data_IF_631384607548
#
_entry.id   IF_631384607548
#
_cell.length_a   1.000
_cell.length_b   1.000
_cell.length_c   1.000
_cell.angle_alpha   90.00
_cell.angle_beta   90.00
_cell.angle_gamma   90.00
#
_symmetry.space_group_name_H-M   'P 1'
#
loop_
_entity.id
_entity.type
_entity.pdbx_description
1 polymer ?
#
# COMPACT_ATOMS: atom_id res chain seq x y z
N UNK A 1 -38.49 16.36 30.45
CA UNK A 1 -38.47 16.75 29.58
C UNK A 1 -37.60 15.99 28.31
N UNK A 2 -38.07 15.49 27.57
CA UNK A 2 -37.20 14.76 26.38
C UNK A 2 -35.86 15.92 26.39
N UNK A 3 -34.44 15.84 26.73
CA UNK A 3 -33.67 16.17 26.15
C UNK A 3 -33.83 16.29 24.44
N UNK A 4 -33.73 17.37 24.05
CA UNK A 4 -33.31 17.73 22.44
C UNK A 4 -32.30 17.78 21.42
N UNK A 5 -31.67 16.20 21.18
CA UNK A 5 -30.28 16.79 21.43
C UNK A 5 -29.69 16.75 19.94
N UNK A 6 -30.71 17.45 18.75
CA UNK A 6 -29.77 17.60 17.79
C UNK A 6 -29.41 19.24 17.53
N UNK A 7 -29.87 19.81 18.57
CA UNK A 7 -28.83 21.06 18.74
C UNK A 7 -27.38 21.04 19.17
N UNK A 8 -27.06 19.51 19.56
CA UNK A 8 -25.96 18.99 20.39
C UNK A 8 -24.93 18.81 18.74
N UNK A 9 -25.23 18.62 17.94
CA UNK A 9 -24.44 17.98 16.84
C UNK A 9 -24.26 19.35 16.10
N UNK A 10 -22.90 19.34 15.78
CA UNK A 10 -22.09 19.92 14.91
C UNK A 10 -21.50 19.17 13.84
N UNK A 11 -20.61 20.14 12.86
CA UNK A 11 -19.64 19.17 11.94
C UNK A 11 -18.70 18.63 12.41
N UNK A 12 -17.92 19.13 13.32
CA UNK A 12 -16.90 19.02 14.43
C UNK A 12 -17.23 17.56 14.71
N UNK A 13 -18.37 17.46 15.38
CA UNK A 13 -18.31 16.30 16.50
C UNK A 13 -18.70 15.02 15.42
N UNK A 14 -19.30 15.28 14.66
CA UNK A 14 -20.00 14.34 13.53
C UNK A 14 -18.91 14.02 12.95
N UNK A 15 -17.84 14.65 12.80
CA UNK A 15 -16.52 13.84 12.20
C UNK A 15 -15.44 13.58 12.74
N UNK A 16 -15.36 13.59 14.18
CA UNK A 16 -14.41 13.09 15.38
C UNK A 16 -15.66 11.58 15.91
N UNK A 17 -16.90 11.17 16.10
CA UNK A 17 -17.51 10.42 15.71
C UNK A 17 -17.56 9.38 15.00
N UNK A 18 -17.15 10.00 13.54
CA UNK A 18 -17.45 8.94 12.38
C UNK A 18 -16.38 8.26 11.66
N UNK A 19 -14.87 9.07 11.92
CA UNK A 19 -14.02 9.01 11.15
C UNK A 19 -12.92 8.24 12.19
N UNK A 20 -12.24 7.57 11.58
CA UNK A 20 -11.91 6.76 10.28
C UNK A 20 -12.91 6.11 10.50
N UNK A 21 -13.39 5.22 9.48
CA UNK A 21 -14.81 4.78 9.04
C UNK A 21 -14.62 2.93 9.54
N UNK A 22 -13.16 2.52 9.83
CA UNK A 22 -13.22 1.27 10.93
C UNK A 22 -12.96 1.25 12.52
N UNK A 23 -12.66 2.93 12.83
CA UNK A 23 -12.13 2.67 14.29
C UNK A 23 -10.75 2.32 14.41
N UNK A 24 -11.13 1.22 15.45
CA UNK A 24 -9.72 0.35 16.05
C UNK A 24 -10.13 -0.67 15.29
N UNK A 25 -10.88 -1.16 15.01
CA UNK A 25 -11.19 -2.27 14.39
C UNK A 25 -10.17 -3.36 13.85
N UNK A 26 -9.23 -2.83 12.54
CA UNK A 26 -7.91 -3.48 12.36
C UNK A 26 -6.90 -3.27 13.23
N UNK A 27 -6.62 -2.05 13.82
CA UNK A 27 -5.56 -2.05 14.78
C UNK A 27 -5.79 -3.28 15.69
N UNK A 28 -7.09 -3.20 16.24
CA UNK A 28 -7.01 -4.59 17.46
C UNK A 28 -6.80 -6.24 16.40
N UNK A 29 -7.44 -6.57 15.23
CA UNK A 29 -7.75 -7.22 14.48
C UNK A 29 -5.48 -7.89 14.51
N UNK A 30 -5.23 -6.87 14.16
CA UNK A 30 -3.60 -7.16 14.07
C UNK A 30 -3.00 -7.24 15.60
N UNK A 31 -3.32 -5.99 16.36
CA UNK A 31 -2.70 -7.01 17.70
C UNK A 31 -2.96 -8.25 18.20
N UNK A 32 -4.36 -8.56 18.03
CA UNK A 32 -4.73 -10.07 18.01
C UNK A 32 -4.13 -11.00 17.58
N UNK A 33 -3.90 -10.79 16.14
CA UNK A 33 -3.24 -12.17 15.13
C UNK A 33 -2.37 -12.73 15.71
N UNK A 34 -2.15 -14.21 15.73
CA UNK A 34 -1.53 -15.10 16.25
C UNK A 34 -0.58 -15.84 14.99
N UNK A 35 0.27 -15.07 14.38
CA UNK A 35 0.56 -15.37 12.68
C UNK A 35 1.50 -17.37 13.33
N UNK A 36 0.89 -18.29 12.40
CA UNK A 36 1.75 -19.58 12.59
C UNK A 36 2.89 -19.79 12.08
N UNK A 37 3.76 -20.81 12.59
CA UNK A 37 5.20 -20.94 12.43
C UNK A 37 4.91 -20.68 11.17
N UNK A 38 6.09 -20.74 10.30
CA UNK A 38 6.59 -20.47 8.98
C UNK A 38 5.37 -20.21 7.97
N UNK A 39 5.17 -18.98 8.59
CA UNK A 39 3.69 -18.09 7.93
C UNK A 39 4.12 -16.61 7.73
N UNK A 40 3.55 -16.00 7.13
CA UNK A 40 3.38 -14.27 7.28
C UNK A 40 1.92 -13.87 6.77
N UNK A 41 1.50 -12.96 7.64
CA UNK A 41 0.39 -12.47 7.00
C UNK A 41 0.83 -11.11 7.23
N UNK A 42 -0.09 -10.38 6.02
CA UNK A 42 0.04 -8.83 5.44
C UNK A 42 -1.62 -8.41 5.31
N UNK A 43 -2.11 -7.08 5.56
CA UNK A 43 -3.21 -6.49 5.66
C UNK A 43 -3.46 -5.10 4.10
N UNK A 44 -3.71 -5.19 3.67
CA UNK A 44 -3.81 -3.87 2.83
C UNK A 44 -4.33 -2.71 3.72
N UNK A 45 -3.86 -1.74 3.62
CA UNK A 45 -4.12 -0.42 4.33
C UNK A 45 -4.76 0.50 3.36
N UNK A 46 -4.91 0.45 2.12
CA UNK A 46 -5.25 0.91 0.82
C UNK A 46 -4.27 2.00 0.02
N UNK A 47 -4.36 2.04 -0.73
CA UNK A 47 -2.97 2.50 -1.76
C UNK A 47 -2.03 1.43 -2.29
N UNK A 48 -0.88 1.40 -1.32
CA UNK A 48 -0.05 0.43 -1.16
C UNK A 48 0.52 0.58 -0.04
N UNK A 49 -0.43 0.97 1.00
CA UNK A 49 -0.01 0.91 2.41
C UNK A 49 0.06 -0.69 2.90
N UNK A 50 0.77 -1.59 3.31
CA UNK A 50 0.78 -2.62 3.99
C UNK A 50 1.46 -2.89 5.19
N UNK A 51 0.45 -3.42 6.11
CA UNK A 51 1.16 -4.22 7.25
C UNK A 51 1.83 -5.89 7.35
N UNK A 52 2.94 -5.73 7.15
CA UNK A 52 3.18 -7.07 7.40
C UNK A 52 4.15 -7.54 8.92
N UNK A 53 2.99 -8.62 9.39
CA UNK A 53 3.83 -9.33 10.56
C UNK A 53 4.06 -10.69 10.18
N UNK A 54 5.37 -11.03 11.25
CA UNK A 54 5.67 -11.89 11.03
C UNK A 54 5.18 -13.09 12.23
N UNK A 55 5.74 -14.84 11.98
CA UNK A 55 5.45 -15.38 13.25
C UNK A 55 6.21 -15.39 14.38
N UNK A 56 7.27 -14.66 14.51
CA UNK A 56 8.16 -13.89 15.75
C UNK A 56 7.34 -12.59 15.82
N UNK A 57 6.85 -12.19 15.37
CA UNK A 57 5.52 -11.17 15.83
C UNK A 57 6.68 -9.40 15.47
N UNK A 58 7.34 -9.75 14.74
CA UNK A 58 7.85 -8.59 13.55
C UNK A 58 7.25 -7.80 13.11
N UNK A 59 6.58 -6.90 13.37
CA UNK A 59 5.61 -5.45 12.22
C UNK A 59 6.41 -4.56 11.68
N UNK A 60 6.07 -4.64 10.75
CA UNK A 60 6.61 -3.91 9.38
C UNK A 60 5.30 -2.84 9.19
N UNK A 61 5.40 -1.59 8.55
CA UNK A 61 4.58 -0.92 7.92
C UNK A 61 5.14 -0.04 7.23
N UNK A 62 4.65 -0.04 6.22
CA UNK A 62 5.48 0.26 4.47
C UNK A 62 4.32 1.00 3.82
N UNK A 63 4.83 1.82 3.45
CA UNK A 63 3.84 3.09 2.83
C UNK A 63 2.64 3.30 3.37
N UNK A 64 2.30 3.40 4.32
CA UNK A 64 0.99 3.31 5.04
C UNK A 64 0.57 5.05 4.57
N UNK A 65 -0.78 5.27 4.07
CA UNK A 65 -1.02 6.68 4.11
C UNK A 65 -2.48 7.32 4.48
N UNK A 66 -2.37 8.26 4.98
CA UNK A 66 -3.46 8.88 5.74
C UNK A 66 -3.62 10.14 5.37
N UNK A 67 -3.57 10.15 3.95
CA UNK A 67 -3.73 11.44 3.27
C UNK A 67 -5.60 11.16 2.66
N UNK A 68 -5.88 11.83 2.14
CA UNK A 68 -6.86 12.39 0.58
C UNK A 68 -6.43 13.21 -0.01
N UNK A 69 -7.19 12.53 -1.39
CA UNK A 69 -7.39 13.59 -2.63
C UNK A 69 -8.00 14.90 -2.55
N UNK A 70 -8.43 15.46 -3.38
CA UNK A 70 -9.41 16.64 -4.11
C UNK A 70 -9.91 17.24 -2.61
N UNK A 71 -10.29 18.10 -2.35
CA UNK A 71 -11.16 18.67 -1.47
C UNK A 71 -12.37 19.69 -1.74
N UNK A 72 -12.01 20.25 -3.03
CA UNK A 72 -12.73 21.53 -3.87
C UNK A 72 -12.17 21.18 -5.23
N UNK A 73 -13.29 21.88 -6.36
CA UNK A 73 -13.31 22.30 -7.33
C UNK A 73 -13.03 23.95 -7.47
N UNK A 74 -12.81 24.68 -6.61
CA UNK A 74 -12.41 25.66 -6.49
C UNK A 74 -11.06 26.55 -6.93
N UNK A 75 -10.31 25.53 -7.23
CA UNK A 75 -8.93 25.79 -7.35
C UNK A 75 -8.93 24.71 -8.32
N UNK A 76 -8.94 25.42 -9.81
CA UNK A 76 -9.90 25.33 -11.45
C UNK A 76 -8.29 24.73 -12.16
N UNK A 77 -7.16 24.89 -11.81
CA UNK A 77 -5.58 24.83 -12.19
C UNK A 77 -4.74 23.95 -11.29
N UNK A 78 -4.20 23.15 -12.20
CA UNK A 78 -3.15 22.20 -11.35
C UNK A 78 -1.90 23.29 -10.80
N UNK A 79 -0.95 22.27 -10.11
CA UNK A 79 0.03 23.08 -9.33
C UNK A 79 1.18 23.25 -10.59
N UNK A 80 1.76 24.38 -11.07
CA UNK A 80 3.12 24.78 -11.63
C UNK A 80 4.14 23.98 -11.22
N UNK A 81 4.37 22.93 -12.42
CA UNK A 81 5.62 22.02 -12.29
C UNK A 81 5.13 20.58 -11.78
N UNK A 82 3.91 20.53 -11.61
CA UNK A 82 3.31 18.86 -10.94
C UNK A 82 3.73 18.18 -12.21
N UNK A 83 4.08 16.53 -11.34
CA UNK A 83 4.50 15.54 -12.92
C UNK A 83 3.66 15.57 -13.32
N UNK A 84 2.59 15.15 -13.40
CA UNK A 84 0.94 15.12 -14.61
C UNK A 84 1.20 16.36 -15.23
N UNK A 85 1.68 17.69 -15.05
CA UNK A 85 1.70 18.85 -16.13
C UNK A 85 3.16 18.88 -16.95
N UNK A 86 4.20 18.02 -15.64
CA UNK A 86 5.11 17.90 -16.70
C UNK A 86 5.41 16.49 -18.19
N UNK A 87 4.21 15.59 -17.25
CA UNK A 87 4.46 14.64 -18.89
C UNK A 87 3.54 14.73 -19.83
N UNK A 88 2.73 15.47 -19.41
CA UNK A 88 1.35 15.68 -20.29
C UNK A 88 0.76 17.26 -20.97
N UNK A 89 1.58 18.31 -20.33
CA UNK A 89 1.15 19.76 -20.45
C UNK A 89 -0.31 20.25 -20.09
N UNK A 90 -0.80 19.40 -19.68
CA UNK A 90 -2.22 19.57 -19.17
C UNK A 90 -2.07 20.57 -17.45
N UNK A 91 -2.79 21.43 -17.79
CA UNK A 91 -3.29 22.46 -16.94
C UNK A 91 -4.34 22.76 -16.04
N UNK A 92 -5.89 21.81 -16.20
CA UNK A 92 -6.72 21.76 -15.49
C UNK A 92 -6.04 21.24 -14.36
N UNK A 93 -7.14 21.18 -12.91
CA UNK A 93 -7.14 20.14 -11.83
C UNK A 93 -7.12 18.60 -12.36
N UNK A 94 -6.37 18.01 -11.86
CA UNK A 94 -6.76 16.48 -11.35
C UNK A 94 -8.03 16.07 -10.80
N UNK A 95 -8.71 15.28 -11.08
CA UNK A 95 -9.90 14.93 -10.35
C UNK A 95 -10.00 13.45 -9.44
N UNK A 96 -7.82 13.56 -8.67
CA UNK A 96 -8.03 12.45 -8.06
C UNK A 96 -8.53 12.66 -6.46
N UNK A 97 -10.04 12.18 -6.71
CA UNK A 97 -10.85 11.85 -5.52
C UNK A 97 -10.19 10.72 -4.45
N UNK A 98 -9.82 10.05 -3.07
CA UNK A 98 -9.98 9.17 -2.16
C UNK A 98 -11.13 8.31 -2.57
N UNK A 99 -11.02 7.26 -3.29
CA UNK A 99 -12.26 6.05 -3.21
C UNK A 99 -12.56 5.22 -1.96
N UNK A 100 -11.53 5.19 -1.52
CA UNK A 100 -11.37 3.77 0.19
C UNK A 100 -11.22 4.60 1.48
N UNK A 101 -12.29 4.05 2.30
CA UNK A 101 -12.52 4.27 3.49
C UNK A 101 -10.81 4.40 4.16
N UNK A 102 -10.42 4.93 5.18
CA UNK A 102 -9.44 4.44 6.20
C UNK A 102 -10.38 3.31 6.97
N UNK A 103 -9.56 2.21 6.67
CA UNK A 103 -9.34 0.89 7.46
C UNK A 103 -8.89 0.89 8.81
N UNK A 104 -7.26 1.65 8.86
CA UNK A 104 -6.72 1.11 10.25
C UNK A 104 -6.90 3.05 10.77
N UNK A 105 -6.88 3.00 11.76
CA UNK A 105 -6.73 4.46 12.86
C UNK A 105 -5.02 4.40 13.41
N UNK A 106 -3.85 5.91 12.43
CA UNK A 106 -2.99 5.68 12.86
C UNK A 106 -2.52 5.86 14.28
N UNK A 107 -3.35 6.55 14.82
CA UNK A 107 -2.95 7.65 16.31
C UNK A 107 -3.17 6.22 17.60
N UNK A 108 -3.63 4.75 16.56
CA UNK A 108 -3.83 3.58 17.53
C UNK A 108 -3.00 2.58 17.33
N UNK A 109 -2.11 2.94 16.29
CA UNK A 109 -0.92 1.85 15.83
C UNK A 109 -0.10 1.48 17.11
N UNK A 110 0.08 0.30 17.71
CA UNK A 110 0.86 0.00 18.66
C UNK A 110 2.26 -1.46 17.91
N UNK A 111 3.38 -1.49 18.54
CA UNK A 111 3.84 -2.72 18.41
C UNK A 111 5.00 -2.68 16.56
N UNK A 112 4.93 -1.80 16.04
CA UNK A 112 5.35 -1.68 15.11
C UNK A 112 7.11 -1.67 15.31
N UNK A 113 7.97 -2.38 14.69
CA UNK A 113 9.33 -2.22 14.53
C UNK A 113 10.12 -1.53 13.40
N UNK A 114 9.31 -0.85 12.20
CA UNK A 114 9.92 -0.36 11.81
C UNK A 114 8.79 0.46 10.88
N UNK A 115 8.49 1.42 10.32
CA UNK A 115 8.02 2.77 9.39
C UNK A 115 9.18 2.36 8.07
N UNK A 116 8.78 1.99 7.12
CA UNK A 116 9.25 2.01 5.86
C UNK A 116 8.33 2.31 4.66
N UNK A 117 9.46 3.00 3.77
CA UNK A 117 8.95 3.85 2.72
C UNK A 117 9.64 3.41 1.65
N UNK A 118 9.07 3.57 0.52
CA UNK A 118 9.49 3.42 -0.92
C UNK A 118 9.63 4.31 -1.77
N UNK A 119 9.00 5.44 -1.33
CA UNK A 119 9.72 7.07 -2.34
C UNK A 119 8.86 7.58 -1.91
N UNK A 120 9.37 9.13 -2.68
CA UNK A 120 9.01 10.32 -2.59
C UNK A 120 7.46 10.44 -2.53
N UNK A 121 6.17 10.27 -2.97
CA UNK A 121 5.15 11.33 -3.48
C UNK A 121 4.05 11.05 -2.30
N UNK A 122 3.40 12.04 -2.20
CA UNK A 122 3.08 12.17 -1.25
C UNK A 122 1.72 10.91 -0.87
N UNK A 123 1.14 9.91 -1.38
CA UNK A 123 0.32 8.87 -1.16
C UNK A 123 1.24 7.62 -0.98
N UNK A 124 3.08 7.83 -0.55
CA UNK A 124 3.71 6.78 0.27
C UNK A 124 4.18 7.87 1.50
N UNK A 125 4.36 8.50 1.22
CA UNK A 125 5.18 9.13 2.22
C UNK A 125 4.17 10.47 3.31
N UNK A 126 3.76 10.05 4.74
CA UNK A 126 2.74 10.70 5.50
C UNK A 126 3.25 11.05 6.53
N UNK A 127 2.87 12.67 6.51
CA UNK A 127 3.38 13.21 8.05
C UNK A 127 2.25 12.22 9.44
N UNK A 128 0.91 11.99 8.93
CA UNK A 128 0.45 11.60 9.84
C UNK A 128 0.82 10.92 10.67
N UNK A 129 1.11 9.62 9.76
CA UNK A 129 1.87 7.85 9.84
C UNK A 129 3.25 8.03 10.75
N UNK A 130 3.64 8.75 10.26
CA UNK A 130 5.30 9.48 10.85
C UNK A 130 5.11 9.90 12.37
N UNK A 131 4.22 10.63 13.03
CA UNK A 131 3.63 11.55 13.83
C UNK A 131 3.43 10.09 14.61
N UNK A 132 2.14 9.52 14.12
CA UNK A 132 1.98 8.52 14.95
C UNK A 132 2.76 7.50 15.40
N UNK A 133 3.72 7.22 14.53
CA UNK A 133 4.73 6.07 14.76
C UNK A 133 5.53 6.75 16.02
N UNK A 134 6.18 7.94 15.70
CA UNK A 134 6.48 8.54 16.79
C UNK A 134 6.08 8.88 17.96
N UNK A 135 5.04 9.16 18.38
CA UNK A 135 4.01 8.93 19.57
C UNK A 135 4.25 7.80 20.39
N UNK A 136 3.77 6.78 19.37
CA UNK A 136 2.89 5.64 20.00
C UNK A 136 4.51 4.28 19.80
N UNK A 137 5.53 4.46 19.56
CA UNK A 137 6.52 3.87 19.48
C UNK A 137 7.72 4.26 20.30
N UNK A 138 8.85 3.68 20.47
CA UNK A 138 9.63 3.91 21.34
C UNK A 138 10.99 4.23 20.52
N UNK A 139 12.26 4.74 20.88
CA UNK A 139 12.98 5.46 20.29
C UNK A 139 14.02 4.33 19.26
N UNK A 140 13.61 3.80 19.10
CA UNK A 140 14.37 2.23 18.39
C UNK A 140 13.85 1.81 17.47
N UNK A 141 12.54 2.06 17.05
CA UNK A 141 11.92 1.78 16.23
C UNK A 141 12.51 2.69 14.60
N UNK A 142 13.06 2.13 13.68
CA UNK A 142 13.62 3.23 12.82
C UNK A 142 12.51 3.25 11.51
N UNK A 143 12.78 4.27 10.76
CA UNK A 143 12.28 4.70 10.03
C UNK A 143 13.25 5.09 8.80
N UNK A 144 12.81 3.96 8.28
CA UNK A 144 13.53 3.09 6.38
C UNK A 144 13.47 3.66 5.29
N UNK A 145 14.12 4.63 4.56
CA UNK A 145 13.91 4.91 3.01
C UNK A 145 14.77 5.48 2.14
N UNK A 146 14.65 5.86 1.04
CA UNK A 146 15.44 6.56 0.40
C UNK A 146 16.19 7.73 0.46
N UNK A 147 17.31 8.49 0.39
CA UNK A 147 17.79 9.61 0.88
C UNK A 147 16.84 11.04 0.99
N UNK A 148 15.68 11.20 -0.03
CA UNK A 148 14.83 12.02 -0.45
C UNK A 148 13.79 11.65 0.75
N UNK A 149 13.72 10.36 0.86
CA UNK A 149 12.17 10.35 1.85
C UNK A 149 12.82 10.47 3.66
N UNK A 150 14.11 10.13 3.92
CA UNK A 150 14.26 10.44 4.67
C UNK A 150 14.88 11.93 4.99
N UNK A 151 15.34 12.81 4.07
CA UNK A 151 15.42 14.18 4.33
C UNK A 151 14.00 14.71 4.47
N UNK A 152 12.95 14.20 3.79
CA UNK A 152 11.22 14.43 4.17
C UNK A 152 11.20 14.67 6.06
N UNK A 153 11.63 13.52 6.40
CA UNK A 153 11.13 13.01 7.70
C UNK A 153 12.03 13.66 8.45
N UNK A 154 13.66 14.30 8.04
CA UNK A 154 14.12 15.13 9.06
C UNK A 154 13.11 16.49 8.89
N UNK A 155 12.99 17.52 7.92
CA UNK A 155 12.39 18.31 7.97
C UNK A 155 10.94 18.23 8.63
N UNK A 156 10.17 17.26 9.05
CA UNK A 156 8.87 17.15 9.90
C UNK A 156 9.70 17.20 11.03
N UNK A 157 10.80 16.52 11.60
CA UNK A 157 11.27 16.87 12.93
C UNK A 157 11.55 15.25 13.38
N UNK A 158 11.28 14.17 12.31
CA UNK A 158 11.87 12.73 12.68
C UNK A 158 13.34 12.89 13.07
N UNK A 159 14.20 12.22 13.78
CA UNK A 159 15.32 12.73 14.64
C UNK A 159 16.31 12.13 13.68
N UNK A 160 17.49 12.28 13.56
CA UNK A 160 18.14 11.46 12.68
C UNK A 160 19.17 10.45 13.18
N UNK A 161 19.03 10.05 14.36
CA UNK A 161 19.26 8.87 14.83
C UNK A 161 18.38 7.73 14.91
N UNK A 162 17.02 8.11 14.55
CA UNK A 162 15.97 7.34 13.96
C UNK A 162 15.95 6.47 12.12
N UNK A 163 16.18 7.22 11.68
CA UNK A 163 16.38 7.11 10.07
C UNK A 163 17.61 6.34 9.69
N UNK A 164 17.14 5.76 8.80
CA UNK A 164 18.23 5.01 7.99
C UNK A 164 17.77 4.89 6.68
N UNK A 165 19.15 5.68 6.14
CA UNK A 165 18.79 5.76 4.39
C UNK A 165 19.23 4.98 4.22
N UNK A 166 18.55 4.13 2.62
CA UNK A 166 18.49 2.98 2.31
C UNK A 166 18.87 2.99 0.45
N UNK A 167 19.88 2.44 -0.27
CA UNK A 167 19.99 2.62 -2.03
C UNK A 167 19.55 1.08 -2.21
N UNK A 168 19.77 0.51 -3.45
CA UNK A 168 19.68 -0.91 -3.78
C UNK A 168 21.00 -1.72 -3.98
N UNK A 169 21.02 -2.75 -3.11
CA UNK A 169 22.30 -3.33 -2.73
C UNK A 169 22.09 -3.62 -1.23
N UNK A 170 22.00 -2.76 -0.30
CA UNK A 170 21.54 -2.74 0.84
C UNK A 170 20.71 -3.93 1.61
N UNK A 171 21.05 -4.22 2.90
CA UNK A 171 20.21 -5.32 3.03
C UNK A 171 20.01 -4.49 5.01
N UNK A 172 18.91 -4.49 5.35
CA UNK A 172 18.56 -3.96 7.01
C UNK A 172 17.76 -5.09 7.84
N UNK A 173 18.45 -5.53 8.91
CA UNK A 173 17.25 -6.54 9.75
C UNK A 173 16.39 -5.81 10.93
N UNK A 174 15.71 -6.12 10.92
CA UNK A 174 14.54 -5.83 11.55
C UNK A 174 14.13 -6.55 12.58
N UNK A 175 14.74 -7.25 13.25
CA UNK A 175 14.37 -8.17 14.15
C UNK A 175 14.42 -9.47 13.42
N UNK A 176 13.08 -10.17 13.64
CA UNK A 176 12.93 -11.45 12.23
C UNK A 176 13.11 -11.41 10.97
N UNK A 177 12.95 -10.05 10.49
CA UNK A 177 12.85 -9.98 9.19
C UNK A 177 13.84 -9.18 8.57
N UNK A 178 14.43 -9.34 7.19
CA UNK A 178 15.77 -9.12 6.64
C UNK A 178 14.93 -8.48 5.49
N UNK A 179 15.16 -6.98 5.37
CA UNK A 179 14.67 -6.06 4.56
C UNK A 179 15.86 -5.97 3.30
N UNK A 180 15.64 -6.34 2.14
CA UNK A 180 16.56 -6.04 1.40
C UNK A 180 16.17 -4.97 0.08
N UNK A 181 17.23 -4.34 -0.13
CA UNK A 181 16.67 -3.06 -1.32
C UNK A 181 16.97 -2.78 -2.43
N UNK A 182 15.91 -3.13 -3.16
CA UNK A 182 16.27 -3.47 -4.87
C UNK A 182 16.04 -1.82 -5.69
N UNK A 183 16.27 -1.61 -6.93
CA UNK A 183 16.20 -0.90 -8.06
C UNK A 183 14.47 -0.54 -8.12
N UNK A 184 14.25 0.69 -8.00
CA UNK A 184 12.90 1.15 -8.39
C UNK A 184 12.74 1.49 -9.92
N UNK A 185 11.61 1.50 -9.98
CA UNK A 185 11.25 1.81 -11.83
C UNK A 185 10.11 2.69 -11.81
N UNK A 186 10.12 3.34 -10.11
CA UNK A 186 8.78 4.54 -10.85
C UNK A 186 9.32 5.91 -11.72
N UNK A 187 9.21 6.21 -12.52
CA UNK A 187 9.81 6.89 -13.82
C UNK A 187 9.06 7.98 -13.87
N UNK A 188 7.64 8.42 -12.95
CA UNK A 188 6.90 9.59 -12.34
C UNK A 188 8.01 10.22 -11.16
N UNK A 189 8.36 9.38 -10.62
CA UNK A 189 9.69 9.97 -9.39
C UNK A 189 10.56 10.88 -10.18
N UNK A 190 11.43 10.11 -11.04
CA UNK A 190 12.40 10.99 -11.53
C UNK A 190 11.71 12.74 -12.38
N UNK A 191 10.53 12.21 -12.72
CA UNK A 191 9.61 13.89 -13.03
C UNK A 191 8.84 14.91 -12.11
N UNK A 192 9.45 13.91 -10.72
CA UNK A 192 8.65 14.43 -9.89
C UNK A 192 9.78 15.47 -9.17
N UNK A 193 9.64 16.92 -9.21
CA UNK A 193 11.01 17.65 -8.94
C UNK A 193 10.18 19.10 -8.35
N UNK A 194 10.96 19.88 -7.81
CA UNK A 194 10.32 21.55 -7.46
C UNK A 194 10.19 22.05 -8.91
N UNK A 195 9.00 23.18 -8.32
CA UNK A 195 8.22 24.00 -9.33
C UNK A 195 9.50 25.13 -9.94
N UNK A 196 10.56 25.14 -9.45
CA UNK A 196 11.37 26.05 -10.44
C UNK A 196 12.29 25.51 -10.59
N UNK A 197 12.52 24.09 -10.84
CA UNK A 197 13.72 23.05 -11.50
C UNK A 197 13.07 22.80 -13.07
N UNK A 198 13.63 22.85 -14.20
CA UNK A 198 13.53 23.24 -15.69
C UNK A 198 13.72 21.35 -15.79
N UNK A 199 13.24 20.53 -16.66
CA UNK A 199 13.87 19.16 -16.35
C UNK A 199 13.79 18.91 -17.85
N UNK A 200 13.45 19.55 -18.72
CA UNK A 200 13.77 19.27 -20.28
C UNK A 200 14.96 19.51 -20.92
N UNK A 201 15.71 18.49 -21.45
CA UNK A 201 17.22 18.51 -22.06
C UNK A 201 18.29 18.41 -20.62
N UNK A 202 17.76 17.77 -19.40
CA UNK A 202 18.86 17.19 -18.70
C UNK A 202 18.54 15.97 -18.26
N UNK A 203 19.60 15.38 -17.45
CA UNK A 203 19.50 14.04 -16.89
C UNK A 203 18.80 13.89 -15.78
N UNK A 204 17.54 13.10 -15.45
CA UNK A 204 16.73 13.33 -14.30
C UNK A 204 17.83 12.97 -12.66
N UNK A 205 17.19 13.12 -11.65
CA UNK A 205 18.09 12.51 -10.24
C UNK A 205 18.30 11.20 -10.42
N UNK A 206 19.04 10.81 -9.48
CA UNK A 206 19.60 9.06 -9.20
C UNK A 206 17.99 8.77 -8.96
N UNK A 207 16.82 7.37 -9.66
CA UNK A 207 16.46 6.83 -9.09
C UNK A 207 16.92 6.66 -7.59
N UNK A 208 17.70 5.66 -7.03
CA UNK A 208 18.22 5.62 -5.91
C UNK A 208 18.08 6.22 -4.51
N UNK A 209 18.37 7.50 -5.20
CA UNK A 209 18.20 8.96 -3.83
C UNK A 209 16.20 9.27 -3.59
N UNK A 210 15.49 8.71 -4.29
CA UNK A 210 14.35 8.56 -4.10
C UNK A 210 13.41 8.15 -4.28
N UNK A 211 13.62 6.92 -4.76
CA UNK A 211 12.36 5.55 -4.83
C UNK A 211 13.21 4.37 -4.90
N UNK A 212 12.85 3.40 -3.85
CA UNK A 212 13.49 1.75 -3.83
C UNK A 212 12.29 1.43 -3.97
N UNK A 213 12.55 -0.47 -4.21
CA UNK A 213 12.03 -1.46 -3.95
C UNK A 213 12.34 -1.92 -3.13
N UNK A 214 11.15 -3.29 -2.01
CA UNK A 214 11.44 -3.88 -0.89
C UNK A 214 11.52 -5.15 -1.26
N UNK A 215 12.00 -5.91 -0.71
CA UNK A 215 11.65 -7.54 -0.62
C UNK A 215 12.13 -7.97 1.03
N UNK A 216 10.97 -7.93 1.69
CA UNK A 216 10.76 -8.80 2.84
C UNK A 216 11.02 -10.04 2.91
N UNK A 217 12.02 -10.53 3.70
CA UNK A 217 12.40 -11.95 3.62
C UNK A 217 11.89 -12.26 5.40
N UNK A 218 11.25 -12.98 5.85
CA UNK A 218 10.20 -13.84 6.46
C UNK A 218 10.43 -15.08 6.78
N UNK A 219 10.33 -16.00 8.27
CA UNK A 219 10.63 -17.26 8.40
C UNK A 219 9.53 -18.01 7.52
N UNK A 220 8.07 -17.30 6.91
CA UNK A 220 7.08 -18.03 6.49
C UNK A 220 7.16 -17.75 4.91
N UNK A 221 8.24 -17.18 4.00
CA UNK A 221 8.58 -16.78 2.69
C UNK A 221 8.86 -15.21 2.79
N UNK A 222 8.84 -14.72 1.72
CA UNK A 222 8.94 -13.51 1.23
C UNK A 222 8.31 -12.39 0.41
N UNK A 223 7.84 -10.97 0.67
CA UNK A 223 7.03 -10.04 0.00
C UNK A 223 7.79 -9.10 -0.57
N UNK A 224 7.57 -9.10 -2.19
CA UNK A 224 8.27 -7.99 -2.94
C UNK A 224 6.96 -6.73 -2.87
N UNK A 225 7.59 -6.08 -2.56
CA UNK A 225 6.64 -4.33 -2.47
C UNK A 225 7.38 -3.58 -3.78
N UNK A 226 6.96 -3.51 -4.73
CA UNK A 226 7.39 -2.55 -6.11
C UNK A 226 7.51 -1.03 -5.72
N UNK A 227 6.62 -0.64 -4.64
CA UNK A 227 5.54 0.51 -4.46
C UNK A 227 5.02 1.05 -5.73
N UNK A 228 5.04 2.00 -6.25
CA UNK A 228 4.30 2.28 -7.81
C UNK A 228 5.24 2.10 -8.92
N UNK A 229 5.90 1.45 -8.74
CA UNK A 229 7.22 1.32 -9.97
C UNK A 229 6.06 0.94 -11.41
N UNK A 230 6.75 1.49 -12.04
CA UNK A 230 6.45 0.78 -13.73
C UNK A 230 7.15 0.08 -13.86
N UNK A 231 6.70 -0.61 -15.33
CA UNK A 231 7.19 -1.93 -15.36
C UNK A 231 8.51 -1.58 -15.96
N UNK A 232 9.48 -2.52 -15.83
CA UNK A 232 10.89 -3.26 -16.46
C UNK A 232 11.55 -4.21 -16.15
N UNK A 233 12.01 -4.40 -17.28
CA UNK A 233 12.81 -5.86 -17.39
C UNK A 233 13.51 -5.92 -16.65
N UNK A 234 14.18 -5.61 -15.56
CA UNK A 234 15.22 -5.70 -14.48
C UNK A 234 14.50 -6.30 -12.99
N UNK A 235 12.80 -6.15 -13.21
CA UNK A 235 12.12 -7.45 -12.61
C UNK A 235 12.75 -8.56 -12.52
N UNK A 236 13.23 -9.18 -14.00
CA UNK A 236 13.96 -10.35 -14.50
C UNK A 236 15.18 -10.48 -13.47
N UNK A 237 15.81 -9.57 -13.12
CA UNK A 237 17.13 -9.76 -12.20
C UNK A 237 16.61 -9.86 -10.77
N UNK A 238 15.75 -9.22 -10.53
CA UNK A 238 15.33 -9.52 -9.08
C UNK A 238 15.07 -10.97 -8.80
N UNK A 239 13.94 -11.46 -10.08
CA UNK A 239 13.60 -12.71 -9.98
C UNK A 239 14.65 -14.06 -10.59
N UNK A 240 16.08 -13.19 -10.91
CA UNK A 240 17.17 -14.24 -11.24
C UNK A 240 17.60 -14.37 -9.65
N UNK A 241 17.91 -13.53 -8.90
CA UNK A 241 18.92 -13.01 -7.74
C UNK A 241 18.18 -13.69 -6.23
N UNK A 242 16.80 -13.47 -6.14
CA UNK A 242 16.07 -13.43 -5.15
C UNK A 242 14.96 -14.57 -5.08
N UNK A 243 14.65 -14.95 -3.92
CA UNK A 243 13.70 -15.99 -4.22
C UNK A 243 12.42 -15.19 -3.86
N UNK A 244 11.52 -14.65 -4.56
CA UNK A 244 10.28 -13.79 -4.64
C UNK A 244 9.11 -14.97 -4.10
N UNK A 245 8.33 -14.83 -3.35
CA UNK A 245 6.80 -15.93 -3.15
C UNK A 245 5.69 -15.04 -3.53
N UNK A 246 5.60 -13.70 -2.71
CA UNK A 246 4.46 -12.88 -2.94
C UNK A 246 5.09 -11.37 -4.25
N UNK A 247 4.70 -11.21 -5.10
CA UNK A 247 4.57 -9.60 -4.72
C UNK A 247 3.19 -9.01 -5.27
N UNK A 248 3.48 -7.18 -4.53
CA UNK A 248 2.44 -6.09 -4.80
C UNK A 248 2.73 -5.15 -5.92
N UNK A 249 2.18 -4.84 -6.78
CA UNK A 249 2.41 -4.19 -7.47
C UNK A 249 1.15 -3.19 -7.85
N UNK A 250 1.76 -1.95 -7.82
CA UNK A 250 0.92 -0.47 -8.34
C UNK A 250 -0.21 -0.54 -9.59
N UNK A 251 -1.50 -1.48 -9.76
CA UNK A 251 -2.42 -1.30 -10.76
C UNK A 251 -3.45 -0.30 -11.41
N UNK A 252 -4.11 0.57 -11.98
CA UNK A 252 -4.73 0.98 -12.25
C UNK A 252 -4.96 1.49 -13.36
N UNK A 253 -5.97 2.07 -13.83
CA UNK A 253 -6.76 2.20 -15.16
C UNK A 253 -5.99 3.87 -15.55
N UNK A 254 -4.90 3.93 -16.13
CA UNK A 254 -4.12 5.11 -16.50
C UNK A 254 -5.24 5.85 -17.63
N UNK A 255 -5.58 7.17 -17.59
CA UNK A 255 -6.38 8.25 -18.22
C UNK A 255 -5.40 8.50 -19.62
N UNK A 256 -6.16 8.63 -20.37
CA UNK A 256 -5.73 8.76 -22.07
C UNK A 256 -4.50 10.02 -22.16
N UNK A 257 -3.25 9.31 -22.35
CA UNK A 257 -2.32 10.19 -22.49
C UNK A 257 -1.26 10.36 -21.66
N UNK A 258 -1.99 9.37 -20.45
CA UNK A 258 -1.12 9.28 -19.10
C UNK A 258 -0.65 7.93 -18.85
N UNK A 259 0.62 7.48 -18.80
CA UNK A 259 0.68 6.38 -18.07
C UNK A 259 1.90 7.26 -16.39
N UNK A 260 1.30 6.16 -15.17
CA UNK A 260 1.27 6.48 -14.34
C UNK A 260 0.79 4.89 -13.05
N UNK A 261 0.44 3.87 -13.44
CA UNK A 261 0.27 2.93 -13.39
C UNK A 261 0.70 1.81 -14.26
N UNK A 262 1.32 0.43 -13.85
CA UNK A 262 1.48 -0.93 -14.66
C UNK A 262 -0.15 -1.15 -15.04
N UNK A 263 0.06 -1.84 -16.31
CA UNK A 263 -1.26 -2.66 -16.88
C UNK A 263 -1.35 -3.72 -16.46
N UNK A 264 -2.75 -4.67 -16.69
CA UNK A 264 -2.75 -6.37 -16.43
C UNK A 264 -1.56 -6.91 -17.24
N UNK A 265 -2.17 -6.67 -18.34
CA UNK A 265 -0.46 -6.98 -19.28
C UNK A 265 0.29 -7.40 -18.26
N UNK A 266 1.61 -6.02 -17.58
CA UNK A 266 2.68 -5.97 -17.04
C UNK A 266 2.60 -6.53 -15.79
N UNK A 267 1.43 -6.73 -14.97
CA UNK A 267 1.12 -7.36 -13.71
C UNK A 267 1.60 -8.60 -13.85
N UNK A 268 0.88 -9.44 -14.84
CA UNK A 268 1.35 -10.90 -15.00
C UNK A 268 2.99 -10.53 -15.85
N UNK A 269 2.92 -10.10 -16.43
CA UNK A 269 4.72 -9.84 -16.91
C UNK A 269 5.34 -9.89 -15.30
N UNK A 270 5.58 -8.95 -14.72
CA UNK A 270 6.43 -8.46 -13.33
C UNK A 270 6.13 -10.06 -12.71
N UNK A 271 4.98 -10.72 -12.64
CA UNK A 271 5.39 -11.52 -11.89
C UNK A 271 5.91 -13.16 -12.35
N UNK A 272 6.03 -12.86 -13.75
CA UNK A 272 6.46 -13.87 -14.83
C UNK A 272 7.99 -13.79 -14.45
N UNK A 273 8.69 -12.16 -14.27
CA UNK A 273 10.00 -11.73 -14.16
C UNK A 273 10.19 -12.50 -13.23
N UNK A 274 9.51 -11.71 -11.97
CA UNK A 274 9.65 -11.63 -10.44
C UNK A 274 10.28 -13.53 -9.96
N UNK A 275 9.69 -14.45 -11.00
CA UNK A 275 9.19 -15.42 -10.54
C UNK A 275 8.40 -16.00 -9.21
N UNK A 276 7.48 -15.03 -9.06
CA UNK A 276 6.79 -15.03 -7.96
C UNK A 276 5.84 -16.29 -7.97
N UNK A 277 5.31 -16.85 -6.62
CA UNK A 277 3.92 -17.78 -6.30
C UNK A 277 2.68 -17.01 -6.80
N UNK A 278 2.91 -15.79 -6.12
CA UNK A 278 1.23 -15.04 -5.98
C UNK A 278 1.47 -13.33 -6.19
N UNK A 279 1.09 -12.89 -7.20
CA UNK A 279 0.95 -11.55 -7.61
C UNK A 279 -0.45 -11.46 -7.41
N UNK A 280 -0.38 -9.96 -6.27
CA UNK A 280 -1.12 -9.14 -5.89
C UNK A 280 -1.64 -7.31 -6.81
N UNK A 281 -2.42 -7.15 -7.47
CA UNK A 281 -2.55 -5.74 -8.21
C UNK A 281 -2.88 -5.15 -6.48
N UNK A 282 -2.70 -4.03 -6.46
CA UNK A 282 -2.76 -2.79 -5.30
C UNK A 282 -2.66 -1.50 -6.08
N UNK A 283 -2.83 -0.44 -4.61
CA UNK A 283 -2.91 1.14 -5.92
C UNK A 283 -4.24 1.58 -6.92
N UNK A 284 -4.79 0.36 -7.23
CA UNK A 284 -6.29 0.25 -8.23
C UNK A 284 -7.18 0.96 -7.09
N UNK A 285 -7.31 0.85 -6.21
CA UNK A 285 -8.07 1.38 -5.03
C UNK A 285 -8.43 2.45 -5.28
N UNK A 286 -7.13 3.63 -4.89
CA UNK A 286 -7.21 4.55 -4.61
C UNK A 286 -8.02 5.72 -4.63
N UNK A 287 -7.64 6.13 -6.39
CA UNK A 287 -7.90 7.31 -6.56
C UNK A 287 -9.23 6.71 -7.97
N UNK A 288 -10.15 7.99 -7.42
CA UNK A 288 -11.44 7.76 -8.64
C UNK A 288 -11.10 7.65 -10.41
N UNK A 289 -10.33 8.81 -10.64
CA UNK A 289 -9.96 8.84 -11.91
C UNK A 289 -9.09 7.48 -12.42
N UNK A 290 -8.60 6.91 -11.69
CA UNK A 290 -7.59 5.47 -12.22
C UNK A 290 -8.64 4.30 -12.06
N UNK A 291 -10.00 3.88 -11.52
CA UNK A 291 -11.34 3.23 -11.14
C UNK A 291 -10.33 2.18 -12.33
N UNK A 292 -9.97 0.91 -11.94
CA UNK A 292 -9.70 0.06 -12.64
C UNK A 292 -10.61 -1.40 -12.83
N UNK A 293 -10.42 -2.27 -13.40
CA UNK A 293 -11.18 -3.60 -12.81
C UNK A 293 -9.86 -4.60 -12.73
N UNK A 294 -9.45 -5.37 -11.73
CA UNK A 294 -8.41 -6.15 -11.59
C UNK A 294 -9.65 -7.63 -11.93
N UNK A 295 -10.49 -7.45 -12.07
CA UNK A 295 -10.72 -9.20 -12.55
C UNK A 295 -9.91 -9.21 -14.26
N UNK A 296 -9.82 -8.03 -14.90
CA UNK A 296 -8.77 -8.25 -16.31
C UNK A 296 -7.61 -8.92 -16.28
N UNK A 297 -6.63 -8.91 -14.78
CA UNK A 297 -6.04 -9.75 -14.40
C UNK A 297 -5.97 -11.65 -14.54
N UNK A 298 -7.23 -11.43 -14.23
CA UNK A 298 -7.73 -12.66 -14.14
C UNK A 298 -7.88 -13.31 -15.31
N UNK A 299 -9.02 -12.63 -15.92
CA UNK A 299 -9.07 -13.46 -17.40
C UNK A 299 -7.68 -13.37 -18.96
N UNK A 300 -7.01 -12.02 -18.52
CA UNK A 300 -5.58 -12.60 -19.20
C UNK A 300 -4.80 -13.71 -18.54
N UNK A 301 -4.74 -13.98 -17.16
CA UNK A 301 -3.95 -14.95 -16.39
C UNK A 301 -4.03 -16.41 -17.17
N UNK A 302 -5.47 -16.64 -17.10
CA UNK A 302 -6.10 -17.75 -17.61
C UNK A 302 -6.21 -17.85 -19.41
N UNK A 303 -6.00 -16.78 -19.78
CA UNK A 303 -6.21 -16.99 -21.44
C UNK A 303 -3.99 -17.36 -21.53
N UNK A 304 -3.15 -16.92 -20.81
CA UNK A 304 -2.03 -17.04 -21.37
C UNK A 304 -0.94 -18.19 -20.29
N UNK A 305 -1.78 -18.80 -19.14
CA UNK A 305 -0.99 -19.64 -18.54
C UNK A 305 -0.40 -21.09 -18.96
N UNK A 306 -0.91 -21.20 -19.60
CA UNK A 306 -0.81 -22.92 -20.31
C UNK A 306 0.05 -22.65 -20.85
N UNK A 307 0.00 -21.74 -22.05
CA UNK A 307 0.87 -21.55 -23.44
C UNK A 307 2.09 -20.91 -22.12
N UNK A 308 2.39 -19.82 -21.80
CA UNK A 308 3.10 -19.69 -20.96
C UNK A 308 4.14 -20.35 -20.12
N UNK A 309 2.84 -21.17 -19.67
CA UNK A 309 3.53 -22.23 -18.19
C UNK A 309 3.90 -21.35 -17.15
N UNK A 310 2.93 -20.10 -16.93
CA UNK A 310 3.07 -19.22 -15.47
C UNK A 310 2.82 -20.37 -14.43
N UNK A 311 3.99 -19.84 -13.51
CA UNK A 311 3.99 -21.10 -12.41
C UNK A 311 3.39 -20.04 -10.81
N UNK A 312 3.09 -18.66 -11.35
CA UNK A 312 2.49 -17.95 -10.00
C UNK A 312 0.33 -18.21 -10.51
N UNK A 313 -0.14 -17.74 -9.11
CA UNK A 313 -1.34 -17.22 -9.39
C UNK A 313 -1.92 -15.57 -8.90
N UNK A 314 -2.80 -14.93 -9.33
CA UNK A 314 -3.19 -13.84 -9.38
C UNK A 314 -4.56 -14.08 -8.02
N UNK A 315 -4.38 -12.69 -6.71
CA UNK A 315 -5.10 -13.02 -6.20
C UNK A 315 -5.73 -11.59 -5.66
N UNK A 316 -6.92 -11.24 -5.91
CA UNK A 316 -7.38 -10.05 -5.66
C UNK A 316 -7.65 -9.73 -4.88
N UNK A 317 -7.22 -8.61 -4.35
CA UNK A 317 -7.76 -8.11 -2.72
C UNK A 317 -8.76 -7.26 -2.29
N UNK A 318 -8.97 -7.12 -0.89
CA UNK A 318 -9.93 -5.74 -0.74
C UNK A 318 -9.30 -5.01 0.16
N UNK A 319 -9.13 -3.51 0.21
CA UNK A 319 -8.67 -3.02 1.77
C UNK A 319 -9.12 -3.14 2.73
N UNK A 320 -8.45 -3.03 3.77
CA UNK A 320 -8.45 -3.71 5.14
C UNK A 320 -8.51 -5.31 5.05
N UNK A 321 -8.41 -5.62 4.14
CA UNK A 321 -8.29 -7.63 4.51
C UNK A 321 -7.54 -8.13 4.65
N UNK A 322 -7.17 -8.88 5.34
CA UNK A 322 -5.93 -10.04 5.66
C UNK A 322 -5.43 -10.98 4.82
N UNK A 323 -4.24 -11.60 3.99
CA UNK A 323 -3.60 -12.38 3.51
C UNK A 323 -2.76 -12.92 3.85
N UNK A 324 -2.20 -14.35 4.24
CA UNK A 324 -1.54 -14.96 4.60
C UNK A 324 -1.08 -16.10 3.99
N UNK A 325 0.40 -15.83 3.72
CA UNK A 325 1.33 -16.33 3.16
C UNK A 325 1.97 -17.79 3.79
N UNK A 326 1.87 -19.23 3.48
CA UNK A 326 1.67 -19.99 2.44
C UNK A 326 0.01 -20.06 2.37
N UNK A 327 -0.50 -19.70 3.21
CA UNK A 327 -2.02 -20.57 3.71
C UNK A 327 -2.90 -20.00 2.50
N UNK A 328 -2.78 -19.05 2.10
CA UNK A 328 -3.63 -18.11 0.87
C UNK A 328 -3.23 -18.44 -0.34
N UNK A 329 -2.20 -18.63 -0.51
CA UNK A 329 -1.36 -18.36 -2.29
C UNK A 329 -1.87 -18.99 -3.13
N UNK A 330 -3.50 -20.25 -2.82
CA UNK A 330 -3.90 -20.95 -3.71
C UNK A 330 -5.36 -20.31 -4.36
N UNK A 331 -5.79 -19.37 -3.23
CA UNK A 331 -7.00 -18.66 -3.39
C UNK A 331 -6.63 -17.69 -4.66
N UNK A 332 -7.99 -16.94 -5.32
CA UNK A 332 -8.11 -16.50 -5.90
C UNK A 332 -8.52 -14.75 -5.94
N UNK A 333 -9.15 -14.84 -5.05
CA UNK A 333 -9.66 -13.50 -4.82
C UNK A 333 -10.21 -13.92 -2.97
N UNK A 334 -10.17 -12.42 -2.69
CA UNK A 334 -10.69 -12.14 -1.26
C UNK A 334 -12.15 -11.99 -1.01
N UNK A 335 -12.59 -12.40 0.29
CA UNK A 335 -13.93 -11.88 1.17
C UNK A 335 -13.78 -11.57 2.33
N UNK A 336 -14.35 -10.51 2.65
CA UNK A 336 -14.54 -10.29 4.28
C UNK A 336 -15.17 -11.52 5.16
N UNK A 337 -14.56 -11.56 6.29
CA UNK A 337 -15.67 -12.16 6.84
C UNK A 337 -17.22 -11.89 7.10
N UNK A 338 -18.05 -12.85 7.00
CA UNK A 338 -19.09 -12.59 6.67
C UNK A 338 -19.79 -12.46 8.10
N UNK A 339 -19.29 -12.98 8.90
CA UNK A 339 -20.19 -12.84 10.35
C UNK A 339 -20.78 -14.29 10.52
N UNK A 340 -21.81 -14.44 11.55
CA UNK A 340 -22.65 -15.31 11.43
C UNK A 340 -22.13 -17.25 12.07
N UNK A 341 -20.63 -16.87 12.33
CA UNK A 341 -19.89 -18.32 12.70
C UNK A 341 -21.07 -19.41 13.09
N UNK A 342 -21.41 -18.72 14.48
CA UNK A 342 -22.50 -19.15 15.61
C UNK A 342 -23.96 -19.39 15.28
N UNK A 343 -24.20 -19.07 13.92
CA UNK A 343 -25.71 -18.88 13.28
C UNK A 343 -26.44 -20.07 13.82
N UNK A 344 -27.87 -19.84 14.44
CA UNK A 344 -28.51 -21.11 15.27
C UNK A 344 -27.84 -21.43 16.94
N UNK A 345 -26.87 -21.13 17.31
CA UNK A 345 -26.59 -21.14 18.52
C UNK A 345 -27.15 -21.31 19.42
N UNK A 346 -28.58 -20.41 19.51
CA UNK A 346 -29.48 -20.39 20.37
C UNK A 346 -30.92 -20.00 19.61
N UNK A 347 -32.21 -20.63 20.36
CA UNK A 347 -33.61 -20.61 19.71
C UNK A 347 -33.38 -19.13 19.11
N UNK A 348 -34.10 -18.95 17.61
CA UNK A 348 -34.17 -17.96 17.23
C UNK A 348 -36.06 -17.67 17.73
N UNK A 349 -36.05 -16.14 18.02
CA UNK A 349 -37.00 -15.45 18.64
C UNK A 349 -37.93 -15.00 17.55
N UNK A 350 -38.24 -16.09 16.54
CA UNK A 350 -39.32 -15.60 15.18
C UNK A 350 -40.23 -16.28 15.55
N UNK A 351 -41.79 -15.73 15.18
CA UNK A 351 -43.13 -16.03 15.10
C UNK A 351 -43.76 -17.29 15.11
N UNK A 352 -43.24 -18.02 14.06
CA UNK A 352 -42.86 -19.66 13.78
C UNK A 352 -41.77 -19.92 12.74
N UNK A 353 -41.56 -21.44 13.20
CA UNK A 353 -39.97 -21.99 12.87
C UNK A 353 -39.40 -21.60 11.15
N UNK A 354 -40.64 -21.20 10.14
CA UNK A 354 -40.65 -21.21 8.92
C UNK A 354 -40.83 -19.66 8.53
N UNK A 355 -40.88 -18.55 9.06
CA UNK A 355 -40.89 -17.10 8.96
C UNK A 355 -40.02 -16.52 8.07
N UNK A 356 -38.37 -17.26 7.77
CA UNK A 356 -37.34 -16.70 6.98
C UNK A 356 -36.60 -17.96 6.66
#
# INVERSE_FOLDING_TARGET
>A
MTLNHINEVTKEKWILNTFPEWGTWLNEEIENEVVEENTFAMWWLGCTGIWLKSHENTNILCDMWCGTGKRTQKVGKMKKGHQMQRMSGCQNLQPNLRAQPFVIDPFEIKNVDALVVTHIHSDHLDINTAAAVMQNTTADVPFIGPQEVVNTWKKWGVPEERCIVVKPGDSVQVKSIEIQVLEAFDRTALVTADPSVTLKGKLPVDMDEIAVNYLFKTSGGSLYHAGDSHYSNTFAKHGNEHDVNVVIGAFGENPRGITDKVTSVDMLRMAESLKADVVIPVHHDIWTNFQADPKELLLLWEFKRKVLKYQFKPYIWQVGGKFVFPKDKDDIEYHYPRGFEDVFSTDTDLPFPSFL
#
